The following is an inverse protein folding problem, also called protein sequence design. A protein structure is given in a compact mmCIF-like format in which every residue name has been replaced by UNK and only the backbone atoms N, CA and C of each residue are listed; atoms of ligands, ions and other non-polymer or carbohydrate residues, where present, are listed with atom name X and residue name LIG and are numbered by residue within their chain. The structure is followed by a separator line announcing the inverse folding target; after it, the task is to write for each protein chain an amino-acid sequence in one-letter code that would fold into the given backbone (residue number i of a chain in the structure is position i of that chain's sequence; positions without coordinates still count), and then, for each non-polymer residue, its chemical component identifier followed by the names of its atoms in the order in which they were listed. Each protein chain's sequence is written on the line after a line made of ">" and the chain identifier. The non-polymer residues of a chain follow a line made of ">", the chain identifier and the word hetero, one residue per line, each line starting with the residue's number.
data_IF_797254901717
#
_entry.id   IF_797254901717
#
_cell.length_a   1.000
_cell.length_b   1.000
_cell.length_c   1.000
_cell.angle_alpha   90.00
_cell.angle_beta   90.00
_cell.angle_gamma   90.00
#
_symmetry.space_group_name_H-M   'P 1'
#
loop_
_entity.id
_entity.type
_entity.pdbx_description
1 polymer ?
#
# COMPACT_ATOMS: atom_id res chain seq x y z
N UNK A 1 23.51 33.63 -18.33
CA UNK A 1 23.10 33.34 -16.96
C UNK A 1 24.42 32.68 -16.42
N UNK A 2 25.01 33.67 -15.17
CA UNK A 2 26.36 33.12 -15.25
C UNK A 2 26.98 31.69 -13.96
N UNK A 3 27.78 30.86 -14.77
CA UNK A 3 27.85 29.17 -14.18
C UNK A 3 28.13 30.04 -12.56
N UNK A 4 28.26 30.74 -11.97
CA UNK A 4 28.31 30.86 -11.16
C UNK A 4 27.46 30.74 -10.38
N UNK A 5 26.35 31.24 -10.52
CA UNK A 5 25.26 31.82 -9.65
C UNK A 5 24.55 30.16 -9.81
N UNK A 6 24.49 29.50 -10.64
CA UNK A 6 24.06 27.61 -10.47
C UNK A 6 24.63 26.61 -9.36
N UNK A 7 26.24 27.61 -9.33
CA UNK A 7 27.16 26.29 -8.61
C UNK A 7 26.59 26.75 -7.42
N UNK A 8 26.60 28.56 -6.77
CA UNK A 8 26.63 28.63 -5.79
C UNK A 8 24.87 28.58 -5.33
N UNK A 9 24.05 28.04 -6.08
CA UNK A 9 22.49 27.19 -6.03
C UNK A 9 22.64 25.51 -5.36
N UNK A 10 23.40 25.11 -5.84
CA UNK A 10 23.88 24.07 -5.92
C UNK A 10 24.86 23.33 -4.32
N UNK A 11 25.65 24.40 -4.66
CA UNK A 11 26.09 24.58 -2.83
C UNK A 11 25.28 24.69 -1.66
N UNK A 12 24.39 25.80 -1.80
CA UNK A 12 23.73 26.33 -0.92
C UNK A 12 22.49 25.01 -0.53
N UNK A 13 21.99 24.40 -1.74
CA UNK A 13 20.95 22.83 -1.52
C UNK A 13 21.89 21.98 -1.06
N UNK A 14 23.07 21.80 -1.07
CA UNK A 14 23.77 20.63 -0.90
C UNK A 14 24.13 21.15 1.06
N UNK A 15 23.95 22.42 1.94
CA UNK A 15 24.02 22.62 2.66
C UNK A 15 22.88 22.61 4.06
N UNK A 16 22.02 23.31 2.91
CA UNK A 16 20.75 22.43 3.51
C UNK A 16 20.04 21.23 4.03
N UNK A 17 20.96 20.21 2.90
CA UNK A 17 20.42 18.75 2.94
C UNK A 17 21.59 18.19 4.05
N UNK A 18 22.52 18.85 4.51
CA UNK A 18 23.60 18.51 6.00
C UNK A 18 23.20 19.16 6.86
N UNK A 19 22.58 20.33 7.34
CA UNK A 19 21.88 20.89 8.51
C UNK A 19 20.50 19.98 8.73
N UNK A 20 20.08 19.35 7.60
CA UNK A 20 18.75 18.17 7.58
C UNK A 20 19.27 16.95 8.58
N UNK A 21 20.11 16.52 8.04
CA UNK A 21 20.93 15.12 8.41
C UNK A 21 21.30 15.50 10.11
N UNK A 22 21.75 16.30 9.91
CA UNK A 22 22.19 16.74 11.56
C UNK A 22 21.55 16.67 12.56
N UNK A 23 20.07 17.36 12.27
CA UNK A 23 19.08 17.73 13.20
C UNK A 23 18.41 16.42 13.35
N UNK A 24 18.61 15.82 12.93
CA UNK A 24 17.92 14.41 12.79
C UNK A 24 18.32 13.06 13.72
N UNK A 25 20.06 13.26 13.54
CA UNK A 25 20.75 12.19 13.90
C UNK A 25 20.69 12.01 15.35
N UNK A 26 20.26 13.19 16.34
CA UNK A 26 19.89 13.42 17.58
C UNK A 26 18.98 12.99 18.01
N UNK A 27 17.84 13.04 17.54
CA UNK A 27 16.52 12.39 18.35
C UNK A 27 16.32 10.95 18.05
N UNK A 28 17.37 10.03 17.45
CA UNK A 28 16.58 8.78 17.61
C UNK A 28 16.97 7.79 19.15
N UNK A 29 15.78 8.35 19.95
CA UNK A 29 15.51 7.58 21.25
C UNK A 29 15.05 6.02 20.78
N UNK A 30 15.55 5.28 21.15
CA UNK A 30 16.35 3.64 20.01
C UNK A 30 14.74 2.73 20.04
N UNK A 31 14.15 2.27 19.28
CA UNK A 31 13.28 0.99 19.00
C UNK A 31 14.13 -0.10 18.91
N UNK A 32 14.06 -0.68 19.56
CA UNK A 32 15.10 -2.09 19.27
C UNK A 32 14.44 -3.71 19.07
N UNK A 33 14.00 -3.75 17.56
CA UNK A 33 13.25 -5.01 17.37
C UNK A 33 14.48 -5.96 17.70
N UNK A 34 13.99 -6.32 19.06
CA UNK A 34 15.18 -8.07 19.23
C UNK A 34 13.87 -9.22 19.15
N UNK A 35 14.74 -9.96 17.80
CA UNK A 35 13.70 -11.27 17.73
C UNK A 35 14.39 -12.32 18.69
N UNK A 36 13.24 -12.95 19.38
CA UNK A 36 13.19 -14.64 20.04
C UNK A 36 13.47 -15.89 19.28
N UNK A 37 14.78 -15.98 19.06
CA UNK A 37 15.37 -17.67 18.48
C UNK A 37 14.70 -18.41 19.82
N UNK A 38 14.15 -19.73 19.51
CA UNK A 38 13.86 -21.30 20.09
C UNK A 38 12.58 -21.73 19.57
N UNK A 39 12.28 -22.71 19.46
CA UNK A 39 13.12 -24.15 19.12
C UNK A 39 12.27 -25.24 18.72
N UNK A 40 13.48 -25.85 18.20
CA UNK A 40 13.02 -27.58 17.36
C UNK A 40 11.41 -28.02 16.78
N UNK A 41 12.04 -28.60 15.84
CA UNK A 41 11.63 -29.59 15.20
C UNK A 41 10.70 -30.58 15.74
N UNK A 42 9.65 -31.05 15.73
CA UNK A 42 8.73 -32.31 15.89
C UNK A 42 8.29 -33.03 14.57
N UNK A 43 8.57 -34.17 13.67
CA UNK A 43 7.96 -34.32 12.54
C UNK A 43 7.33 -35.32 13.10
N UNK A 44 5.72 -34.73 13.08
CA UNK A 44 4.53 -35.97 12.88
C UNK A 44 4.21 -36.11 11.76
N UNK A 45 4.04 -37.66 11.49
CA UNK A 45 3.43 -38.13 10.27
C UNK A 45 1.55 -37.51 10.09
N UNK A 46 2.34 -36.93 8.62
CA UNK A 46 0.83 -35.90 8.35
C UNK A 46 -0.42 -36.87 8.04
N UNK A 47 -1.43 -37.21 8.47
CA UNK A 47 -2.88 -37.72 8.38
C UNK A 47 -3.17 -36.66 7.26
N UNK A 48 -3.51 -36.94 6.55
CA UNK A 48 -4.22 -36.28 4.89
C UNK A 48 -5.77 -36.45 5.42
N UNK A 49 -5.99 -35.47 6.26
CA UNK A 49 -7.34 -34.99 6.66
C UNK A 49 -7.95 -34.20 5.50
N UNK A 50 -8.95 -34.18 4.44
CA UNK A 50 -9.49 -33.66 3.96
C UNK A 50 -10.66 -32.42 4.55
N UNK A 51 -9.56 -32.18 5.31
CA UNK A 51 -10.59 -30.41 5.69
C UNK A 51 -11.40 -30.02 5.06
N UNK A 52 -12.33 -30.14 4.89
CA UNK A 52 -13.45 -29.39 3.98
C UNK A 52 -13.30 -27.60 3.94
N UNK A 53 -12.36 -27.41 3.25
CA UNK A 53 -11.61 -26.15 3.12
C UNK A 53 -13.33 -24.96 3.10
N UNK A 54 -13.70 -24.54 4.07
CA UNK A 54 -14.88 -23.27 4.07
C UNK A 54 -14.49 -22.27 3.37
N UNK A 55 -14.71 -21.77 2.47
CA UNK A 55 -14.70 -20.77 1.72
C UNK A 55 -15.71 -19.55 2.06
N UNK A 56 -15.32 -18.27 2.54
CA UNK A 56 -16.16 -17.24 2.77
C UNK A 56 -17.55 -16.70 1.82
N UNK A 57 -18.96 -17.15 2.10
CA UNK A 57 -20.42 -16.75 1.62
C UNK A 57 -19.90 -14.90 1.46
N UNK A 58 -19.03 -14.24 1.48
CA UNK A 58 -18.96 -12.81 0.91
C UNK A 58 -18.19 -12.34 0.12
N UNK A 59 -18.57 -11.20 -0.68
CA UNK A 59 -17.93 -10.65 -1.51
C UNK A 59 -16.61 -9.85 -1.62
N UNK A 60 -15.71 -10.40 -2.42
CA UNK A 60 -14.45 -10.19 -2.83
C UNK A 60 -13.81 -10.25 -4.13
N UNK A 61 -12.69 -10.68 -4.05
CA UNK A 61 -12.07 -10.49 -5.33
C UNK A 61 -11.05 -11.90 -5.32
N UNK A 62 -11.28 -12.53 -6.35
CA UNK A 62 -10.59 -13.99 -6.35
C UNK A 62 -9.86 -13.84 -7.65
N UNK A 63 -8.17 -14.01 -6.91
CA UNK A 63 -7.03 -13.75 -7.71
C UNK A 63 -6.10 -14.81 -8.04
N UNK A 64 -5.30 -14.77 -8.68
CA UNK A 64 -3.83 -15.44 -8.91
C UNK A 64 -2.59 -14.21 -9.20
N UNK A 65 -1.26 -14.47 -8.76
CA UNK A 65 -0.19 -14.13 -8.85
C UNK A 65 0.55 -14.75 -10.38
N UNK A 66 0.38 -13.78 -11.63
CA UNK A 66 1.53 -14.69 -12.34
C UNK A 66 2.93 -13.64 -12.46
N UNK A 67 3.92 -14.56 -12.17
CA UNK A 67 4.82 -14.29 -11.31
C UNK A 67 5.93 -14.42 -12.92
N UNK A 68 6.45 -13.35 -13.67
CA UNK A 68 7.76 -13.68 -14.51
C UNK A 68 8.48 -13.51 -13.99
N UNK A 69 10.31 -13.00 -15.09
CA UNK A 69 11.38 -13.47 -14.05
C UNK A 69 11.86 -11.51 -13.31
N UNK A 70 11.03 -11.14 -13.74
CA UNK A 70 11.75 -9.66 -13.58
C UNK A 70 10.30 -8.71 -12.52
N UNK A 71 9.54 -9.55 -12.98
CA UNK A 71 7.60 -8.67 -13.10
C UNK A 71 6.51 -9.88 -12.43
N UNK A 72 5.44 -9.56 -11.82
CA UNK A 72 4.20 -10.20 -11.43
C UNK A 72 3.27 -9.25 -11.94
N UNK A 73 2.18 -10.00 -12.22
CA UNK A 73 0.90 -9.21 -12.59
C UNK A 73 -0.28 -10.32 -11.64
N UNK A 74 -0.92 -9.13 -11.18
CA UNK A 74 -2.44 -9.57 -10.54
C UNK A 74 -3.60 -9.81 -11.60
N UNK A 75 -3.93 -11.42 -11.40
CA UNK A 75 -4.79 -11.48 -12.37
C UNK A 75 -6.04 -11.91 -11.68
N UNK A 76 -7.56 -11.42 -11.64
CA UNK A 76 -8.66 -12.02 -10.90
C UNK A 76 -9.60 -11.25 -11.23
N UNK A 77 -10.58 -11.39 -10.37
CA UNK A 77 -12.03 -10.48 -10.52
C UNK A 77 -12.62 -9.99 -9.25
N UNK A 78 -13.81 -9.29 -9.40
CA UNK A 78 -14.75 -8.80 -8.12
C UNK A 78 -15.93 -10.08 -8.73
N UNK A 79 -16.03 -10.69 -7.28
CA UNK A 79 -17.15 -11.50 -6.62
C UNK A 79 -18.29 -11.45 -5.66
N UNK A 80 -19.38 -11.64 -5.81
CA UNK A 80 -20.95 -11.53 -4.81
C UNK A 80 -19.98 -12.71 -3.79
N UNK A 81 -19.70 -13.73 -4.44
CA UNK A 81 -19.86 -14.53 -3.28
C UNK A 81 -18.33 -15.50 -3.59
N UNK A 82 -17.31 -15.54 -2.57
CA UNK A 82 -16.14 -16.32 -3.16
C UNK A 82 -16.17 -17.58 -3.20
N UNK A 83 -16.99 -18.12 -2.22
CA UNK A 83 -17.09 -19.54 -2.04
C UNK A 83 -17.86 -19.99 -3.08
N UNK A 84 -18.61 -19.63 -3.75
CA UNK A 84 -19.28 -20.02 -5.01
C UNK A 84 -18.30 -20.30 -6.07
N UNK A 85 -17.60 -18.87 -6.32
CA UNK A 85 -16.80 -19.00 -7.28
C UNK A 85 -15.67 -19.74 -7.20
N UNK A 86 -14.81 -20.50 -6.01
CA UNK A 86 -13.88 -21.26 -5.34
C UNK A 86 -14.71 -22.53 -5.87
N UNK A 87 -15.96 -22.91 -5.34
CA UNK A 87 -16.50 -24.19 -5.86
C UNK A 87 -16.25 -23.99 -8.04
N UNK A 88 -16.81 -23.46 -8.29
CA UNK A 88 -16.81 -23.58 -9.91
C UNK A 88 -14.93 -23.18 -10.35
N UNK A 89 -13.90 -22.72 -10.11
CA UNK A 89 -12.10 -23.22 -10.22
C UNK A 89 -12.72 -24.77 -10.07
N UNK A 90 -12.82 -25.34 -8.35
CA UNK A 90 -12.35 -26.34 -8.07
C UNK A 90 -13.14 -27.35 -9.31
N UNK A 91 -14.44 -27.06 -9.80
CA UNK A 91 -14.86 -27.95 -10.76
C UNK A 91 -14.78 -27.90 -12.31
N UNK A 92 -13.44 -27.22 -12.40
CA UNK A 92 -13.01 -27.00 -13.82
C UNK A 92 -13.76 -26.31 -14.51
N UNK A 93 -14.57 -24.84 -14.43
CA UNK A 93 -15.20 -23.90 -15.27
C UNK A 93 -13.97 -23.12 -15.96
N UNK A 94 -13.76 -23.42 -17.45
CA UNK A 94 -13.47 -23.10 -18.52
C UNK A 94 -13.11 -21.35 -18.06
N UNK A 95 -14.38 -20.86 -18.52
CA UNK A 95 -14.34 -19.04 -17.83
C UNK A 95 -13.24 -18.50 -17.02
N UNK A 96 -13.12 -19.48 -15.94
CA UNK A 96 -12.15 -18.91 -14.62
C UNK A 96 -10.64 -18.90 -14.90
N UNK A 97 -10.37 -20.36 -15.53
CA UNK A 97 -9.23 -20.71 -16.22
C UNK A 97 -8.62 -20.00 -16.82
N UNK A 98 -9.33 -19.17 -17.88
CA UNK A 98 -9.21 -18.06 -18.68
C UNK A 98 -8.94 -16.92 -18.42
N UNK A 99 -9.63 -16.70 -17.17
CA UNK A 99 -9.66 -15.24 -16.96
C UNK A 99 -8.07 -15.21 -15.82
N UNK A 100 -7.95 -16.35 -15.15
CA UNK A 100 -6.78 -16.30 -14.05
C UNK A 100 -5.77 -16.90 -14.89
N UNK A 101 -5.65 -17.53 -16.10
CA UNK A 101 -4.88 -18.25 -16.98
C UNK A 101 -4.45 -19.54 -16.10
N UNK A 102 -5.02 -20.04 -15.88
CA UNK A 102 -4.91 -21.40 -15.15
C UNK A 102 -4.18 -22.69 -16.20
N UNK A 103 -3.24 -22.63 -15.63
CA UNK A 103 -2.32 -23.99 -16.64
C UNK A 103 -2.57 -25.36 -16.25
N UNK A 104 -3.23 -26.11 -16.44
CA UNK A 104 -2.91 -27.90 -16.54
C UNK A 104 -1.45 -27.73 -15.61
N UNK A 105 -0.57 -27.71 -15.71
CA UNK A 105 0.91 -28.20 -15.47
C UNK A 105 1.18 -26.90 -14.00
N UNK A 106 0.99 -27.62 -12.62
CA UNK A 106 1.25 -27.46 -11.54
C UNK A 106 0.35 -26.29 -10.55
N UNK A 107 0.76 -26.59 -9.23
CA UNK A 107 -0.02 -25.74 -8.23
C UNK A 107 -0.32 -24.43 -8.14
N UNK A 108 -0.72 -23.68 -8.85
CA UNK A 108 -1.05 -22.71 -9.30
C UNK A 108 -1.98 -21.90 -8.17
N UNK A 109 -1.57 -21.70 -7.21
CA UNK A 109 -2.85 -21.09 -6.13
C UNK A 109 -3.07 -20.21 -6.41
N UNK A 110 -4.43 -20.58 -6.22
CA UNK A 110 -5.79 -19.31 -6.35
C UNK A 110 -6.00 -19.00 -5.07
N UNK A 111 -6.01 -17.49 -4.75
CA UNK A 111 -6.04 -16.57 -3.92
C UNK A 111 -7.41 -15.69 -3.38
N UNK A 112 -7.83 -15.50 -2.17
CA UNK A 112 -8.96 -14.61 -2.43
C UNK A 112 -8.73 -13.44 -1.36
N UNK A 113 -9.34 -12.33 -1.61
CA UNK A 113 -9.57 -11.29 -0.80
C UNK A 113 -10.81 -10.89 -0.49
N UNK A 114 -11.07 -10.89 0.88
CA UNK A 114 -12.55 -10.58 1.03
C UNK A 114 -12.94 -8.67 1.46
N UNK A 115 -14.00 -8.66 0.69
CA UNK A 115 -14.59 -6.75 1.19
C UNK A 115 -15.88 -6.71 1.11
N UNK A 116 -16.25 -5.71 1.30
CA UNK A 116 -17.38 -5.27 2.21
C UNK A 116 -18.25 -5.45 1.27
N UNK A 117 -18.42 -5.53 0.10
CA UNK A 117 -19.37 -5.41 -1.18
C UNK A 117 -18.61 -6.23 -2.23
N UNK A 118 -19.28 -6.00 -3.63
CA UNK A 118 -18.70 -6.03 -4.77
C UNK A 118 -18.09 -4.84 -5.37
N UNK A 119 -18.36 -3.78 -5.05
CA UNK A 119 -18.68 -2.55 -5.25
C UNK A 119 -16.95 -2.02 -5.39
N UNK A 120 -16.73 -2.08 -3.82
CA UNK A 120 -15.71 -2.20 -3.42
C UNK A 120 -14.14 -3.33 -3.89
N UNK A 121 -14.76 -4.36 -4.27
CA UNK A 121 -13.76 -5.75 -5.07
C UNK A 121 -13.48 -4.94 -6.43
N UNK A 122 -14.68 -4.33 -6.92
CA UNK A 122 -14.44 -3.57 -8.79
C UNK A 122 -13.30 -2.39 -8.42
N UNK A 123 -13.00 -1.25 -7.57
CA UNK A 123 -12.50 -0.52 -7.30
C UNK A 123 -11.06 -1.20 -7.41
N UNK A 124 -10.93 -2.27 -6.38
CA UNK A 124 -9.10 -3.42 -7.24
C UNK A 124 -9.41 -3.75 -7.80
N UNK A 125 -9.80 -4.13 -8.63
CA UNK A 125 -10.12 -4.88 -9.93
C UNK A 125 -9.41 -3.41 -11.04
N UNK A 126 -9.99 -2.68 -10.59
CA UNK A 126 -9.73 -0.94 -11.81
C UNK A 126 -8.24 -1.04 -11.16
N UNK A 127 -7.87 -0.37 -10.00
CA UNK A 127 -6.46 0.06 -9.42
C UNK A 127 -5.57 -0.97 -9.90
N UNK A 128 -5.76 -2.27 -10.00
CA UNK A 128 -4.88 -3.05 -9.58
C UNK A 128 -4.73 -4.54 -10.52
N UNK A 129 -5.53 -4.73 -11.11
CA UNK A 129 -5.91 -6.39 -12.10
C UNK A 129 -5.39 -6.28 -13.35
N UNK A 130 -4.92 -6.78 -14.01
CA UNK A 130 -4.30 -7.16 -15.25
C UNK A 130 -2.86 -5.93 -15.21
N UNK A 131 -2.61 -5.31 -14.32
CA UNK A 131 -1.27 -4.33 -14.36
C UNK A 131 -0.19 -4.97 -14.16
N UNK A 132 1.02 -4.66 -14.85
CA UNK A 132 2.17 -5.54 -14.26
C UNK A 132 2.81 -4.74 -13.46
N UNK A 133 3.61 -5.00 -12.51
CA UNK A 133 4.58 -4.76 -11.52
C UNK A 133 5.83 -5.15 -10.70
N UNK A 134 6.69 -3.90 -11.15
CA UNK A 134 8.41 -5.07 -10.79
C UNK A 134 8.75 -5.53 -9.35
N UNK A 135 9.16 -6.97 -9.63
CA UNK A 135 9.51 -7.45 -8.39
C UNK A 135 10.30 -6.56 -7.39
N UNK A 136 11.39 -5.90 -8.09
CA UNK A 136 12.39 -5.04 -7.50
C UNK A 136 12.76 -3.48 -7.95
N UNK A 137 11.23 -3.16 -7.75
CA UNK A 137 11.13 -1.58 -8.11
C UNK A 137 12.51 -1.18 -7.78
N UNK A 138 13.11 -0.79 -6.83
CA UNK A 138 13.84 -0.44 -6.23
C UNK A 138 15.38 -0.52 -7.06
N UNK A 139 15.80 -1.20 -7.75
CA UNK A 139 15.96 -1.94 -8.61
C UNK A 139 16.75 -1.16 -9.92
N UNK A 140 15.61 -1.16 -10.40
CA UNK A 140 15.59 -1.12 -11.96
C UNK A 140 14.53 0.70 -11.94
N UNK A 141 14.19 1.29 -11.21
CA UNK A 141 13.59 2.49 -11.25
C UNK A 141 15.01 4.21 -11.06
N UNK A 142 15.42 4.19 -12.79
CA UNK A 142 15.96 5.74 -12.65
C UNK A 142 15.24 6.71 -12.48
N UNK A 143 15.91 7.70 -12.18
CA UNK A 143 15.47 9.13 -12.56
C UNK A 143 13.92 9.58 -13.61
N UNK A 144 14.45 8.94 -14.74
CA UNK A 144 13.37 9.39 -15.72
C UNK A 144 12.02 7.52 -15.53
N UNK A 145 12.59 6.95 -14.81
CA UNK A 145 11.09 6.08 -14.53
C UNK A 145 10.51 5.77 -12.68
N UNK A 146 10.21 7.46 -12.39
CA UNK A 146 10.24 6.98 -11.03
C UNK A 146 9.13 6.03 -10.45
N UNK A 147 8.98 4.57 -10.99
CA UNK A 147 8.17 3.66 -10.32
C UNK A 147 6.25 3.82 -10.15
N UNK A 148 5.92 3.18 -9.50
CA UNK A 148 4.46 2.89 -9.31
C UNK A 148 4.12 3.21 -8.01
N UNK A 149 5.13 2.82 -6.96
CA UNK A 149 4.81 2.76 -5.69
C UNK A 149 5.03 4.06 -5.36
N UNK A 150 4.06 4.41 -3.53
CA UNK A 150 3.98 5.27 -3.40
C UNK A 150 4.88 5.39 -1.63
N UNK A 151 5.51 6.42 -1.35
CA UNK A 151 6.69 6.50 -0.17
C UNK A 151 6.41 7.00 0.91
N UNK A 152 6.47 6.16 2.29
CA UNK A 152 5.95 7.08 3.48
C UNK A 152 7.31 7.49 4.69
N UNK A 153 7.07 8.64 4.46
CA UNK A 153 8.09 9.38 5.76
C UNK A 153 7.57 9.44 6.77
N UNK A 154 7.06 8.77 7.90
CA UNK A 154 5.91 9.29 9.25
C UNK A 154 6.58 9.15 10.64
N UNK A 155 6.59 10.06 11.06
CA UNK A 155 7.03 10.26 12.80
C UNK A 155 5.71 10.24 13.56
N UNK A 156 6.21 10.52 14.85
CA UNK A 156 5.47 10.78 16.05
C UNK A 156 4.59 12.03 15.50
N UNK A 157 4.76 12.83 14.95
CA UNK A 157 4.21 14.12 14.32
C UNK A 157 4.05 14.88 13.35
N UNK A 158 4.89 14.01 12.40
CA UNK A 158 4.98 14.22 10.86
C UNK A 158 4.50 13.60 10.16
N UNK A 159 4.25 13.24 9.05
CA UNK A 159 4.03 12.76 7.38
C UNK A 159 4.26 13.15 6.17
N UNK A 160 5.21 12.27 5.98
CA UNK A 160 5.15 12.71 4.36
C UNK A 160 5.06 11.88 3.23
N UNK A 161 4.27 12.00 2.61
CA UNK A 161 3.51 11.20 1.32
C UNK A 161 4.01 11.57 0.43
N UNK A 162 5.22 10.28 -0.10
CA UNK A 162 5.92 10.96 -1.69
C UNK A 162 4.99 10.08 -3.10
N UNK A 163 4.23 10.23 -3.73
CA UNK A 163 3.71 9.87 -4.95
C UNK A 163 4.53 9.06 -6.01
N UNK A 164 5.67 9.46 -5.54
CA UNK A 164 7.09 9.05 -6.51
C UNK A 164 7.96 8.82 -6.08
N UNK A 165 8.77 7.77 -6.15
CA UNK A 165 10.20 7.80 -5.30
C UNK A 165 10.75 8.75 -5.76
N UNK A 166 11.97 9.12 -4.45
CA UNK A 166 12.84 10.33 -4.55
C UNK A 166 14.09 9.70 -4.19
N UNK A 167 15.41 10.18 -4.70
CA UNK A 167 17.04 9.61 -3.82
C UNK A 167 17.38 8.54 -4.36
N UNK A 168 18.71 8.02 -4.11
CA UNK A 168 19.40 6.98 -4.37
C UNK A 168 18.69 5.60 -3.37
N UNK A 169 18.60 6.29 -1.92
CA UNK A 169 19.01 5.75 -0.81
C UNK A 169 17.54 5.41 0.08
N UNK A 170 16.40 4.85 -0.65
CA UNK A 170 15.06 4.92 -0.27
C UNK A 170 13.92 3.89 1.12
N UNK A 171 14.63 2.76 0.68
CA UNK A 171 14.64 1.40 1.07
C UNK A 171 14.86 1.68 3.09
N UNK A 172 15.73 2.63 2.85
CA UNK A 172 16.39 2.63 4.31
C UNK A 172 16.10 3.48 5.32
N UNK A 173 15.03 4.58 4.16
CA UNK A 173 14.62 5.75 5.06
C UNK A 173 13.13 5.83 4.99
N UNK A 174 12.37 5.25 4.05
CA UNK A 174 10.97 5.77 3.53
C UNK A 174 10.35 3.84 3.67
N UNK A 175 9.25 4.13 4.20
CA UNK A 175 8.29 2.88 4.21
C UNK A 175 7.64 2.98 2.62
N UNK A 176 7.82 1.65 1.45
CA UNK A 176 7.11 1.19 0.66
C UNK A 176 5.71 0.73 0.61
N UNK A 177 4.71 1.79 -0.16
CA UNK A 177 3.30 1.66 0.24
C UNK A 177 2.76 0.65 -0.81
N UNK A 178 3.36 0.22 -1.70
CA UNK A 178 2.41 0.36 -3.32
C UNK A 178 1.89 1.31 -4.08
N UNK A 179 0.99 0.82 -4.69
CA UNK A 179 0.59 1.78 -5.86
C UNK A 179 -1.50 1.98 -5.12
N UNK A 180 -1.17 3.21 -4.65
CA UNK A 180 -2.60 3.33 -3.79
C UNK A 180 -3.30 3.84 -4.72
N UNK A 181 -3.14 4.41 -5.86
CA UNK A 181 -3.73 4.87 -7.00
C UNK A 181 -3.36 6.14 -7.35
N UNK A 182 -3.79 6.20 -8.76
CA UNK A 182 -3.68 8.26 -9.43
C UNK A 182 -3.32 8.99 -8.54
N UNK A 183 -2.05 9.39 -9.10
CA UNK A 183 -1.38 10.68 -8.18
C UNK A 183 -2.06 11.97 -8.59
N UNK A 184 -2.41 12.06 -9.63
CA UNK A 184 -3.38 13.22 -9.28
C UNK A 184 -4.64 13.48 -9.41
N UNK A 185 -5.22 12.67 -9.07
CA UNK A 185 -6.54 11.87 -7.95
C UNK A 185 -6.36 11.97 -6.54
N UNK A 186 -5.02 11.66 -6.29
CA UNK A 186 -4.87 11.71 -4.77
C UNK A 186 -4.42 13.05 -4.25
N UNK A 187 -3.49 13.56 -4.98
CA UNK A 187 -3.05 14.98 -4.93
C UNK A 187 -4.62 16.30 -4.98
N UNK A 188 -5.51 16.04 -5.29
CA UNK A 188 -6.31 16.96 -5.73
C UNK A 188 -7.29 16.57 -4.57
N UNK A 189 -7.71 14.98 -4.30
CA UNK A 189 -8.61 14.51 -2.70
C UNK A 189 -7.82 15.13 -1.36
N UNK A 190 -6.28 15.23 -1.35
CA UNK A 190 -5.30 15.25 -0.90
C UNK A 190 -5.32 16.95 -0.04
N UNK A 191 -5.76 17.72 -1.05
CA UNK A 191 -5.78 19.36 -0.96
C UNK A 191 -6.99 19.35 -0.52
N UNK A 192 -8.18 18.48 -0.80
CA UNK A 192 -8.90 18.53 -0.35
C UNK A 192 -9.94 18.01 0.98
N UNK A 193 -8.49 17.17 1.71
CA UNK A 193 -8.84 16.85 2.54
C UNK A 193 -8.34 17.79 3.58
N UNK A 194 -7.61 18.85 3.50
CA UNK A 194 -6.91 20.06 4.48
C UNK A 194 -7.90 20.10 5.26
N UNK A 195 -9.09 20.77 4.94
CA UNK A 195 -10.09 21.77 5.83
C UNK A 195 -10.73 20.42 6.90
N UNK A 196 -10.93 19.40 6.23
CA UNK A 196 -11.42 18.47 7.56
C UNK A 196 -10.53 18.33 8.11
N UNK A 197 -8.74 17.53 7.48
CA UNK A 197 -7.81 17.42 8.60
C UNK A 197 -7.93 18.62 9.77
N UNK A 198 -7.68 19.64 9.72
CA UNK A 198 -7.59 20.44 10.40
C UNK A 198 -9.00 20.64 11.25
N UNK A 199 -10.09 20.27 10.93
CA UNK A 199 -11.07 20.05 11.66
C UNK A 199 -10.97 18.96 12.84
N UNK A 200 -10.01 18.06 12.34
CA UNK A 200 -10.14 17.13 13.25
C UNK A 200 -8.50 17.17 14.08
N UNK A 201 -7.77 17.47 13.72
CA UNK A 201 -6.36 17.79 14.50
C UNK A 201 -5.82 18.82 14.38
N UNK A 202 -4.70 19.28 15.29
CA UNK A 202 -4.00 20.33 15.00
C UNK A 202 -2.72 20.38 14.57
N UNK A 203 -3.02 20.72 13.17
CA UNK A 203 -2.42 20.23 12.07
C UNK A 203 -1.04 22.38 11.76
N UNK A 204 0.00 21.65 12.21
CA UNK A 204 0.65 23.41 12.08
C UNK A 204 1.23 23.39 10.54
N UNK A 205 1.60 22.31 9.90
CA UNK A 205 2.23 22.36 8.77
C UNK A 205 1.45 21.97 7.40
N UNK A 206 0.47 22.19 6.60
CA UNK A 206 0.14 21.37 5.50
C UNK A 206 0.64 21.67 4.19
N UNK A 207 1.20 20.73 3.27
CA UNK A 207 1.27 21.08 2.07
C UNK A 207 1.53 20.13 1.17
N UNK A 208 0.42 20.43 0.06
CA UNK A 208 0.30 19.34 -1.38
C UNK A 208 0.48 20.07 -2.12
N UNK A 209 1.10 18.74 -2.97
CA UNK A 209 1.98 19.44 -4.06
C UNK A 209 1.84 17.78 -5.42
N UNK A 210 2.27 18.37 -6.35
CA UNK A 210 2.21 16.93 -7.41
C UNK A 210 2.92 15.63 -7.16
N UNK A 211 3.79 16.29 -6.32
CA UNK A 211 5.09 14.96 -6.14
C UNK A 211 4.58 14.30 -4.84
N UNK A 212 4.55 15.36 -3.75
CA UNK A 212 4.27 14.91 -2.29
C UNK A 212 3.48 15.83 -1.45
N UNK A 213 2.76 14.84 -0.09
CA UNK A 213 1.77 15.75 0.37
C UNK A 213 2.43 15.53 2.22
N UNK A 214 3.03 16.68 2.86
CA UNK A 214 3.44 16.77 4.16
C UNK A 214 2.30 17.37 5.03
N UNK A 215 2.17 16.88 6.06
CA UNK A 215 1.83 17.10 7.03
C UNK A 215 2.65 16.75 8.83
N UNK A 216 2.46 18.02 9.59
CA UNK A 216 2.91 18.02 10.84
C UNK A 216 1.58 18.79 11.56
N UNK A 217 1.99 17.97 12.81
CA UNK A 217 0.49 18.37 14.01
C UNK A 217 1.10 18.29 15.32
N UNK A 218 0.33 19.28 16.07
CA UNK A 218 1.33 19.49 17.31
C UNK A 218 0.39 18.85 18.54
N UNK A 219 0.87 18.76 19.63
CA UNK A 219 0.19 17.91 20.55
C UNK A 219 -1.24 17.92 21.25
N UNK A 220 -1.52 17.22 21.35
CA UNK A 220 -3.04 16.35 21.45
C UNK A 220 -3.88 16.22 20.82
N UNK A 221 -3.00 15.92 19.24
CA UNK A 221 -3.40 15.17 18.06
C UNK A 221 -3.19 13.74 17.77
N UNK A 222 -2.50 13.22 18.67
CA UNK A 222 -1.92 11.88 18.98
C UNK A 222 -3.05 10.60 18.23
N UNK A 223 -3.74 10.56 18.54
CA UNK A 223 -5.06 9.18 18.18
C UNK A 223 -5.56 9.61 16.63
N UNK A 224 -5.96 10.69 16.45
CA UNK A 224 -6.37 10.98 15.38
C UNK A 224 -5.52 10.84 14.32
N UNK A 225 -4.06 11.53 14.41
CA UNK A 225 -2.96 11.28 13.49
C UNK A 225 -2.57 10.00 13.44
N UNK A 226 -2.63 8.92 14.74
CA UNK A 226 -2.26 7.46 14.07
C UNK A 226 -3.19 7.06 13.21
N UNK A 227 -4.58 7.49 13.97
CA UNK A 227 -5.22 6.60 13.03
C UNK A 227 -5.69 7.04 11.33
N UNK A 228 -4.61 7.86 10.88
CA UNK A 228 -4.41 8.47 9.79
C UNK A 228 -3.07 7.68 8.94
N UNK A 229 -1.76 7.60 10.44
CA UNK A 229 -0.74 6.76 9.84
C UNK A 229 -1.48 5.30 9.53
N UNK A 230 -2.01 5.09 10.43
CA UNK A 230 -2.75 3.25 9.60
C UNK A 230 -3.25 2.96 8.62
N UNK A 231 -3.45 4.21 8.40
CA UNK A 231 -4.22 4.12 7.05
C UNK A 231 -3.47 3.67 6.15
N UNK A 232 -2.35 4.19 5.98
CA UNK A 232 -1.58 3.88 4.91
C UNK A 232 -0.03 2.57 5.64
N UNK A 233 -0.11 2.95 6.55
CA UNK A 233 0.83 1.79 7.22
C UNK A 233 0.34 0.20 6.99
N UNK A 234 -1.03 0.12 7.79
CA UNK A 234 -1.69 -0.94 7.62
C UNK A 234 -2.79 -1.39 6.60
N UNK A 235 -3.22 -0.35 6.58
CA UNK A 235 -4.49 -0.40 5.14
C UNK A 235 -5.95 -0.47 6.21
N UNK A 236 -5.94 0.18 6.88
CA UNK A 236 -6.52 0.29 8.05
C UNK A 236 -7.46 1.94 8.03
N UNK A 237 -8.85 1.34 7.72
CA UNK A 237 -10.15 2.42 7.66
C UNK A 237 -10.46 2.72 9.16
N UNK A 238 -10.06 3.87 9.62
CA UNK A 238 -10.54 3.52 11.12
C UNK A 238 -11.35 4.86 11.70
N UNK A 239 -12.23 5.63 10.32
CA UNK A 239 -12.86 6.30 10.42
C UNK A 239 -13.98 6.39 9.85
N UNK A 240 -15.05 7.21 10.72
CA UNK A 240 -16.36 6.88 10.81
C UNK A 240 -17.04 8.00 9.99
N UNK A 241 -18.75 7.24 9.16
CA UNK A 241 -19.09 8.13 8.93
C UNK A 241 -19.64 9.51 8.97
N UNK A 242 -19.97 9.44 10.49
CA UNK A 242 -20.19 10.57 11.27
C UNK A 242 -19.24 11.35 11.59
N UNK A 243 -18.25 11.28 11.33
CA UNK A 243 -16.92 12.29 11.52
C UNK A 243 -16.70 13.04 10.00
N UNK A 244 -17.23 12.82 8.91
CA UNK A 244 -17.76 14.04 8.10
C UNK A 244 -19.19 14.69 7.63
N UNK A 245 -18.75 15.08 7.24
CA UNK A 245 -20.09 16.17 7.11
C UNK A 245 -20.81 15.15 5.80
N UNK A 246 -22.37 15.54 5.90
CA UNK A 246 -23.77 15.22 4.78
C UNK A 246 -23.43 15.89 3.61
N UNK A 247 -22.05 16.57 2.90
CA UNK A 247 -22.06 17.47 2.14
C UNK A 247 -21.49 15.97 1.19
N UNK A 248 -21.51 16.37 0.26
CA UNK A 248 -21.50 15.76 -1.24
C UNK A 248 -19.97 15.65 -1.48
N UNK A 249 -19.14 16.60 -1.20
CA UNK A 249 -18.09 16.77 -1.23
C UNK A 249 -17.35 16.17 0.08
N UNK A 250 -17.86 15.95 1.47
CA UNK A 250 -17.06 15.64 2.06
C UNK A 250 -17.36 14.05 2.02
N UNK A 251 -18.79 13.34 1.66
CA UNK A 251 -18.68 12.31 1.19
C UNK A 251 -17.73 11.45 -0.02
N UNK A 252 -17.24 12.37 -0.72
CA UNK A 252 -16.54 12.13 -1.73
C UNK A 252 -14.97 11.90 -1.05
N UNK A 253 -14.50 12.90 0.00
CA UNK A 253 -13.69 12.40 0.68
C UNK A 253 -13.75 11.43 1.59
N UNK A 254 -14.66 10.76 2.09
CA UNK A 254 -14.74 9.61 2.84
C UNK A 254 -14.33 8.24 2.22
N UNK A 255 -15.10 8.02 1.30
CA UNK A 255 -14.56 7.39 0.50
C UNK A 255 -13.76 6.98 -0.57
N UNK A 256 -12.69 8.26 -0.79
CA UNK A 256 -11.75 8.29 -1.10
C UNK A 256 -10.60 7.48 -0.20
N UNK A 257 -10.45 8.05 1.04
CA UNK A 257 -9.57 7.35 2.33
C UNK A 257 -10.29 5.88 2.18
N UNK A 258 -11.39 5.65 2.48
CA UNK A 258 -11.88 4.13 2.33
C UNK A 258 -11.55 3.44 1.26
N UNK A 259 -11.20 3.94 -0.39
CA UNK A 259 -10.66 3.13 -1.50
C UNK A 259 -8.60 2.88 -1.32
N UNK A 260 -8.90 4.25 -0.42
CA UNK A 260 -7.01 4.02 -0.45
C UNK A 260 -6.85 2.80 0.71
N UNK A 261 -7.37 2.49 1.80
CA UNK A 261 -6.95 2.18 3.02
C UNK A 261 -7.43 0.53 2.61
N UNK A 262 -8.45 0.35 1.81
CA UNK A 262 -8.90 -1.29 0.87
C UNK A 262 -7.78 -1.41 -0.10
N UNK A 263 -7.04 -0.77 -0.87
CA UNK A 263 -5.92 -0.80 -2.06
C UNK A 263 -4.68 -1.03 -1.05
N UNK A 264 -4.65 -0.46 -0.07
CA UNK A 264 -3.26 -0.42 0.79
C UNK A 264 -3.56 -2.36 1.49
N UNK A 265 -4.51 -2.33 2.04
CA UNK A 265 -4.62 -3.69 2.80
C UNK A 265 -4.97 -4.92 1.79
N UNK A 266 -5.10 -5.00 0.68
CA UNK A 266 -4.93 -5.85 -0.62
C UNK A 266 -3.84 -5.55 -0.66
N UNK A 267 -2.97 -4.72 -1.31
CA UNK A 267 -1.44 -4.90 -1.60
C UNK A 267 -0.22 -5.21 -0.69
N UNK A 268 -0.72 -5.16 0.96
CA UNK A 268 -0.33 -6.03 1.87
C UNK A 268 0.15 -7.65 1.77
N UNK A 269 -1.39 -8.12 1.79
CA UNK A 269 -1.38 -9.29 1.24
C UNK A 269 -0.67 -9.93 -0.03
N UNK A 270 -0.25 -8.94 -1.04
CA UNK A 270 0.23 -9.15 -2.40
C UNK A 270 1.69 -9.63 -1.92
N UNK A 271 1.95 -8.36 -0.76
CA UNK A 271 3.65 -7.93 -0.73
C UNK A 271 3.92 -9.74 0.31
N UNK A 272 2.69 -9.99 0.94
CA UNK A 272 3.29 -10.88 1.83
C UNK A 272 3.02 -12.39 1.34
N UNK A 273 2.27 -12.62 0.07
CA UNK A 273 2.26 -13.86 -0.98
C UNK A 273 3.69 -14.07 -1.33
N UNK A 274 3.96 -12.58 -2.01
CA UNK A 274 5.55 -12.58 -3.09
C UNK A 274 6.76 -12.76 -1.90
N UNK A 275 6.62 -12.81 -0.86
CA UNK A 275 7.80 -12.47 0.16
C UNK A 275 7.67 -14.31 0.26
N UNK A 276 6.46 -14.63 0.88
CA UNK A 276 6.19 -16.65 1.19
C UNK A 276 6.97 -17.43 0.24
N UNK A 277 6.76 -17.06 -1.33
CA UNK A 277 6.77 -17.06 -1.98
C UNK A 277 8.56 -17.54 -2.36
N UNK A 278 9.49 -16.38 -1.98
CA UNK A 278 10.66 -16.25 -2.06
C UNK A 278 11.43 -16.98 -0.89
N UNK A 279 10.88 -17.89 -0.04
CA UNK A 279 11.46 -18.51 0.89
C UNK A 279 11.49 -19.94 0.93
N UNK A 280 10.88 -20.62 -0.88
CA UNK A 280 10.49 -21.81 -1.06
C UNK A 280 11.33 -22.18 -2.00
N UNK A 281 12.12 -21.29 -2.84
CA UNK A 281 13.39 -21.15 -4.26
C UNK A 281 14.86 -21.58 -3.37
#
# INVERSE_FOLDING_TARGET
>A
MDHSELDQLAQATFELSKSFKRNFAQNQLGFDFRDPQHDRASEAPVASCEQDQQFPEAAGIVYRLESGTSTFCIRGRAVESIADVMEEIESGNAGWEKTLRLSEDLGEQVSFFETSDKDAAEVLVDQLINKRFPIEEDMLCNLSDPGFSWWLDAGADHLLLHFKSHGIERRQNLLQLGPLGDRRIANARMGQLENWLRSQMNIVEFSSSDVCVSMAVSEGSEEKFSRLKKLFIDGEFLFQRSEFSNESRDQTLFFFLKEMALVRSFWLEIEASLTGHKLAD
#
